data_IF_592168883942
#
_entry.id   IF_592168883942
#
_cell.length_a   1.000
_cell.length_b   1.000
_cell.length_c   1.000
_cell.angle_alpha   90.00
_cell.angle_beta   90.00
_cell.angle_gamma   90.00
#
_symmetry.space_group_name_H-M   'P 1'
#
loop_
_entity.id
_entity.type
_entity.pdbx_description
1 polymer ?
#
# COMPACT_ATOMS: atom_id res chain seq x y z
N UNK A 1 11.20 2.21 21.61
CA UNK A 1 10.58 1.64 20.20
C UNK A 1 9.25 2.37 20.30
N UNK A 2 8.79 3.84 19.40
CA UNK A 2 7.73 4.18 19.46
C UNK A 2 6.63 3.21 18.86
N UNK A 3 5.33 3.89 18.45
CA UNK A 3 4.83 3.42 17.34
C UNK A 3 5.09 3.98 16.34
N UNK A 4 5.54 3.21 15.04
CA UNK A 4 5.80 3.70 13.27
C UNK A 4 4.82 2.78 12.75
N UNK A 5 4.53 3.48 11.65
CA UNK A 5 3.69 3.20 10.68
C UNK A 5 4.53 1.33 10.41
N UNK A 6 4.32 0.64 9.23
CA UNK A 6 4.65 -0.24 8.33
C UNK A 6 4.89 0.46 7.49
N UNK A 7 6.05 -0.37 6.05
CA UNK A 7 5.90 0.01 4.83
C UNK A 7 4.25 -0.53 4.42
N UNK A 8 3.48 0.69 3.46
CA UNK A 8 2.59 0.14 2.88
C UNK A 8 2.43 1.32 1.43
N UNK A 9 1.62 0.73 1.05
CA UNK A 9 1.05 1.35 -0.24
C UNK A 9 -0.31 1.71 -0.38
N UNK A 10 -1.21 2.63 -0.86
CA UNK A 10 -2.77 2.78 -0.37
C UNK A 10 -3.49 3.36 -1.88
N UNK A 11 -4.29 2.69 -2.05
CA UNK A 11 -5.07 3.39 -3.23
C UNK A 11 -6.68 4.26 -2.56
N UNK A 12 -6.13 5.48 -2.86
CA UNK A 12 -7.58 6.06 -2.44
C UNK A 12 -8.35 6.82 -3.62
N UNK A 13 -9.55 6.27 -3.09
CA UNK A 13 -10.68 6.88 -4.28
C UNK A 13 -11.77 8.01 -3.20
N UNK A 14 -11.78 9.05 -4.10
CA UNK A 14 -12.38 10.23 -2.68
C UNK A 14 -12.49 10.46 -1.77
N UNK A 15 -11.23 10.25 -1.65
CA UNK A 15 -10.78 10.56 -0.30
C UNK A 15 -10.76 9.40 1.11
N UNK A 16 -11.60 8.27 0.48
CA UNK A 16 -12.04 6.94 0.69
C UNK A 16 -10.49 5.88 0.55
N UNK A 17 -10.05 4.95 1.43
CA UNK A 17 -9.38 3.99 1.20
C UNK A 17 -10.23 2.95 0.58
N UNK A 18 -9.74 2.73 -0.78
CA UNK A 18 -10.21 1.57 -1.98
C UNK A 18 -9.26 0.50 -1.57
N UNK A 19 -7.85 0.49 -1.55
CA UNK A 19 -6.99 -0.94 -1.44
C UNK A 19 -6.04 -0.13 -0.40
N UNK A 20 -5.08 -1.27 0.68
CA UNK A 20 -4.08 -0.87 1.57
C UNK A 20 -3.52 -2.39 1.32
N UNK A 21 -2.41 -1.85 1.00
CA UNK A 21 -1.52 -2.93 1.12
C UNK A 21 -0.01 -2.66 1.57
N UNK A 22 -0.49 -3.41 2.75
CA UNK A 22 0.77 -3.18 3.91
C UNK A 22 2.03 -4.62 3.63
N UNK A 23 2.94 -3.86 3.75
CA UNK A 23 4.52 -5.16 3.82
C UNK A 23 4.69 -6.31 4.92
N UNK A 24 4.84 -7.38 4.62
CA UNK A 24 5.38 -8.15 5.58
C UNK A 24 6.72 -7.06 6.41
N UNK A 25 7.34 -8.06 7.75
CA UNK A 25 8.41 -7.43 8.05
C UNK A 25 9.85 -8.10 7.00
N UNK A 26 10.54 -7.30 6.64
CA UNK A 26 11.75 -7.31 5.89
C UNK A 26 10.61 -7.77 4.33
N UNK A 27 9.99 -7.67 3.88
CA UNK A 27 9.51 -7.46 2.71
C UNK A 27 9.31 -6.12 1.76
N UNK A 28 9.07 -6.46 0.44
CA UNK A 28 8.96 -5.23 -0.29
C UNK A 28 8.57 -5.93 -1.87
N UNK A 29 7.13 -6.19 -1.73
CA UNK A 29 6.15 -7.42 -2.67
C UNK A 29 4.99 -6.39 -2.79
N UNK A 30 4.25 -5.85 -2.11
CA UNK A 30 3.02 -5.37 -2.60
C UNK A 30 2.79 -4.18 -2.32
N UNK A 31 3.83 -3.15 -1.62
CA UNK A 31 4.22 -2.01 -1.66
C UNK A 31 4.39 -1.04 -2.77
N UNK A 32 5.34 -2.01 -3.92
CA UNK A 32 5.73 -1.46 -5.06
C UNK A 32 4.87 -0.25 -6.40
N UNK A 33 5.58 0.20 -6.81
CA UNK A 33 4.80 0.89 -7.95
C UNK A 33 3.98 0.35 -9.08
N UNK A 34 4.13 -1.06 -9.33
CA UNK A 34 3.69 -2.19 -10.49
C UNK A 34 2.28 -2.88 -10.11
N UNK A 35 2.44 -3.12 -8.45
CA UNK A 35 0.91 -3.09 -7.81
C UNK A 35 0.20 -2.74 -7.48
N UNK A 36 0.60 -0.96 -7.49
CA UNK A 36 -0.34 0.11 -7.53
C UNK A 36 -0.91 0.64 -8.49
N UNK A 37 -0.22 0.51 -10.17
CA UNK A 37 -0.49 0.72 -10.83
C UNK A 37 -1.87 0.00 -11.56
N UNK A 38 -1.52 -1.47 -11.21
CA UNK A 38 -2.59 -2.56 -11.36
C UNK A 38 -3.64 -2.01 -10.66
N UNK A 39 -3.40 -1.63 -9.39
CA UNK A 39 -4.70 -1.78 -8.76
C UNK A 39 -5.62 -0.44 -9.49
N UNK A 40 -5.12 0.54 -10.27
CA UNK A 40 -5.52 1.56 -10.35
C UNK A 40 -5.64 1.60 -11.64
N UNK A 41 -5.67 1.21 -12.66
CA UNK A 41 -6.10 0.99 -13.73
C UNK A 41 -7.21 0.02 -14.14
N UNK A 42 -8.11 -0.45 -12.68
CA UNK A 42 -9.64 -0.90 -12.94
C UNK A 42 -10.32 -0.04 -12.24
#
# INVERSE_FOLDING_TARGET
MGLRSNRYSMLVKDGKVATLNVEAPGKFEVSNAETLLAQAKG
#
